data_IF_626149347173
#
_entry.id   IF_626149347173
#
_cell.length_a   1.000
_cell.length_b   1.000
_cell.length_c   1.000
_cell.angle_alpha   90.00
_cell.angle_beta   90.00
_cell.angle_gamma   90.00
#
_symmetry.space_group_name_H-M   'P 1'
#
loop_
_entity.id
_entity.type
_entity.pdbx_description
1 polymer ?
#
# COMPACT_ATOMS: atom_id res chain seq x y z
N UNK A 1 -15.02 79.76 20.54
CA UNK A 1 -17.03 80.09 20.68
C UNK A 1 -17.83 78.88 20.29
N UNK A 2 -18.56 78.50 21.15
CA UNK A 2 -20.23 77.36 21.27
C UNK A 2 -19.58 76.19 20.68
N UNK A 3 -19.52 74.95 21.73
CA UNK A 3 -20.59 74.49 22.49
C UNK A 3 -21.79 73.84 21.86
N UNK A 4 -22.10 72.80 22.21
CA UNK A 4 -23.48 72.00 21.91
C UNK A 4 -23.66 71.06 20.49
N UNK A 5 -24.41 69.85 20.83
CA UNK A 5 -24.54 69.09 21.68
C UNK A 5 -25.00 67.61 21.34
N UNK A 6 -24.88 66.74 23.12
CA UNK A 6 -24.60 65.23 23.42
C UNK A 6 -26.20 65.05 23.37
N UNK A 7 -26.92 64.19 22.56
CA UNK A 7 -27.44 63.06 22.62
C UNK A 7 -27.59 61.99 21.93
N UNK A 8 -27.89 60.46 22.32
CA UNK A 8 -28.61 59.41 21.41
C UNK A 8 -28.12 58.54 20.38
N UNK A 9 -27.74 57.47 20.89
CA UNK A 9 -27.67 56.17 20.58
C UNK A 9 -27.42 55.27 21.46
N UNK A 10 -27.77 55.11 22.43
CA UNK A 10 -27.69 53.75 23.10
C UNK A 10 -28.89 52.66 22.61
N UNK A 11 -28.48 51.05 21.88
CA UNK A 11 -29.12 50.33 21.92
C UNK A 11 -29.63 49.80 20.47
N UNK A 12 -28.60 48.92 20.22
CA UNK A 12 -28.45 47.75 19.50
C UNK A 12 -26.94 47.05 19.75
N UNK A 13 -26.47 46.65 20.66
CA UNK A 13 -25.32 45.90 20.91
C UNK A 13 -25.37 44.71 21.72
N UNK A 14 -26.99 43.85 22.16
CA UNK A 14 -26.98 42.80 22.63
C UNK A 14 -27.46 41.28 21.84
N UNK A 15 -28.12 41.86 20.40
CA UNK A 15 -28.18 40.66 19.86
C UNK A 15 -27.29 39.80 18.93
N UNK A 16 -25.84 40.57 18.73
CA UNK A 16 -24.51 40.03 17.87
C UNK A 16 -23.77 39.03 18.81
N UNK A 17 -23.58 39.48 19.97
CA UNK A 17 -22.57 38.34 21.12
C UNK A 17 -23.09 37.05 20.99
N UNK A 18 -24.49 36.85 21.54
CA UNK A 18 -25.15 35.71 21.81
C UNK A 18 -24.64 34.68 19.99
N UNK A 19 -24.92 35.01 18.81
CA UNK A 19 -24.56 34.49 17.54
C UNK A 19 -23.47 34.32 17.51
N UNK A 20 -22.66 34.65 18.15
CA UNK A 20 -21.13 34.50 17.67
C UNK A 20 -20.77 32.90 18.96
N UNK A 21 -21.38 33.30 20.16
CA UNK A 21 -20.77 32.31 21.06
C UNK A 21 -21.23 30.83 20.70
N UNK A 22 -22.57 30.45 20.30
CA UNK A 22 -22.90 29.11 19.49
C UNK A 22 -22.38 28.99 18.44
N UNK A 23 -21.78 30.07 17.51
CA UNK A 23 -20.78 29.41 16.23
C UNK A 23 -19.46 28.76 16.89
N UNK A 24 -18.85 28.75 17.91
CA UNK A 24 -17.31 28.54 18.23
C UNK A 24 -17.56 27.08 19.17
N UNK A 25 -19.08 26.50 19.67
CA UNK A 25 -19.21 25.24 20.05
C UNK A 25 -19.31 23.67 19.20
N UNK A 26 -18.86 24.06 18.03
CA UNK A 26 -19.01 23.02 16.58
C UNK A 26 -17.62 22.86 15.92
N UNK A 27 -16.25 23.29 16.87
CA UNK A 27 -15.33 22.24 16.25
C UNK A 27 -15.69 21.34 16.38
N UNK A 28 -16.31 20.52 15.53
CA UNK A 28 -16.18 18.95 15.37
C UNK A 28 -14.67 18.43 15.69
N UNK A 29 -14.86 17.70 17.30
CA UNK A 29 -13.34 17.28 17.48
C UNK A 29 -13.41 16.63 16.21
N UNK A 30 -12.56 16.35 15.50
CA UNK A 30 -11.65 15.35 14.63
C UNK A 30 -11.68 13.81 15.21
N UNK A 31 -11.88 12.89 14.81
CA UNK A 31 -11.66 11.92 15.77
C UNK A 31 -10.19 11.42 16.51
N UNK A 32 -10.16 11.38 17.39
CA UNK A 32 -8.96 10.75 17.71
C UNK A 32 -8.13 9.85 16.89
N UNK A 33 -7.33 10.20 16.28
CA UNK A 33 -6.25 9.32 15.38
C UNK A 33 -6.10 8.29 16.39
N UNK A 34 -6.51 6.83 15.25
CA UNK A 34 -6.32 5.55 16.14
C UNK A 34 -4.77 5.25 15.82
N UNK A 35 -4.28 5.24 17.31
CA UNK A 35 -2.93 5.29 16.80
C UNK A 35 -2.51 4.03 16.78
N UNK A 36 -3.61 2.79 16.44
CA UNK A 36 -3.09 1.82 16.12
C UNK A 36 -2.17 1.55 14.78
N UNK A 37 -1.10 0.81 14.28
CA UNK A 37 -0.68 0.43 13.22
C UNK A 37 -2.00 -0.10 12.28
N UNK A 38 -1.63 0.51 11.22
CA UNK A 38 -2.77 0.33 9.78
C UNK A 38 -2.57 -0.93 9.25
N UNK A 39 -3.38 -1.77 9.05
CA UNK A 39 -2.83 -3.06 8.76
C UNK A 39 -3.73 -3.29 7.14
N UNK A 40 -3.78 -3.82 6.00
CA UNK A 40 -4.30 -3.56 4.79
C UNK A 40 -3.92 -5.16 4.60
N UNK A 41 -4.82 -6.11 3.93
CA UNK A 41 -4.64 -7.44 3.19
C UNK A 41 -4.49 -6.83 1.56
N UNK A 42 -4.19 -7.83 0.79
CA UNK A 42 -3.62 -7.70 -0.44
C UNK A 42 -4.56 -8.94 -1.23
N UNK A 43 -5.41 -8.20 -2.08
CA UNK A 43 -6.21 -8.57 -3.05
C UNK A 43 -6.10 -10.41 -2.90
N UNK A 44 -5.12 -10.39 -4.08
CA UNK A 44 -4.78 -11.44 -3.89
C UNK A 44 -4.68 -13.13 -2.79
N UNK A 45 -4.51 -12.40 -1.38
CA UNK A 45 -4.58 -12.94 -0.65
C UNK A 45 -6.00 -13.64 -0.11
N UNK A 46 -6.88 -12.06 -0.07
CA UNK A 46 -8.38 -12.43 0.01
C UNK A 46 -8.80 -13.27 -1.07
N UNK A 47 -8.75 -13.03 -2.49
CA UNK A 47 -9.09 -14.13 -3.57
C UNK A 47 -8.83 -15.52 -3.56
N UNK A 48 -7.38 -15.50 -2.51
CA UNK A 48 -7.08 -17.38 -2.52
C UNK A 48 -7.67 -17.75 -1.56
N UNK A 49 -7.80 -17.51 -0.55
CA UNK A 49 -8.02 -18.19 0.91
C UNK A 49 -9.86 -18.25 0.05
N UNK A 50 -10.43 -17.00 0.21
CA UNK A 50 -12.23 -16.79 -0.05
C UNK A 50 -12.39 -18.28 -1.62
N UNK A 51 -11.82 -17.83 -2.52
CA UNK A 51 -11.89 -19.31 -3.37
C UNK A 51 -11.88 -20.67 -3.28
N UNK A 52 -11.00 -20.94 -1.76
CA UNK A 52 -10.89 -22.11 -1.17
C UNK A 52 -12.64 -22.86 -0.91
N UNK A 53 -12.98 -21.36 -0.49
CA UNK A 53 -14.68 -22.00 0.20
C UNK A 53 -15.81 -21.88 -1.58
N UNK A 54 -14.77 -21.46 -2.42
CA UNK A 54 -15.82 -21.15 -3.61
C UNK A 54 -16.90 -19.93 -3.57
N UNK A 55 -16.31 -18.63 -3.28
CA UNK A 55 -17.05 -17.48 -2.71
C UNK A 55 -15.91 -16.53 -3.46
N UNK A 56 -16.60 -15.31 -3.89
CA UNK A 56 -16.22 -14.07 -4.18
C UNK A 56 -15.57 -13.29 -2.97
N UNK A 57 -14.48 -13.09 -2.50
CA UNK A 57 -13.89 -11.89 -1.73
C UNK A 57 -15.13 -10.77 -1.61
N UNK A 58 -15.64 -10.07 -2.48
CA UNK A 58 -15.66 -8.96 -2.39
C UNK A 58 -16.88 -8.82 -1.94
N UNK A 59 -17.84 -10.04 -1.59
CA UNK A 59 -19.41 -10.36 -0.92
C UNK A 59 -18.94 -10.41 1.07
N UNK A 60 -17.46 -10.42 0.90
CA UNK A 60 -16.87 -10.66 2.14
C UNK A 60 -16.35 -9.22 3.12
N UNK A 61 -16.87 -8.14 2.34
CA UNK A 61 -15.93 -6.98 3.08
C UNK A 61 -16.11 -6.77 3.99
N UNK A 62 -17.60 -7.34 4.68
CA UNK A 62 -17.98 -6.42 6.30
C UNK A 62 -17.27 -7.71 6.86
N UNK A 63 -17.11 -8.73 6.49
CA UNK A 63 -16.29 -10.27 7.45
C UNK A 63 -14.82 -9.55 7.60
N UNK A 64 -14.08 -9.18 6.31
CA UNK A 64 -13.00 -8.81 6.53
C UNK A 64 -12.58 -7.83 7.50
N UNK A 65 -13.18 -6.80 7.42
CA UNK A 65 -13.13 -5.48 8.36
C UNK A 65 -13.46 -6.00 9.73
N UNK A 66 -14.44 -6.59 10.12
CA UNK A 66 -15.05 -7.65 11.08
C UNK A 66 -13.52 -8.40 11.72
N UNK A 67 -12.66 -9.13 11.15
CA UNK A 67 -11.36 -9.62 11.34
C UNK A 67 -10.29 -8.92 11.65
N UNK A 68 -10.70 -7.59 11.94
CA UNK A 68 -9.73 -6.03 12.27
C UNK A 68 -8.67 -5.63 11.19
N UNK A 69 -9.04 -6.03 10.15
CA UNK A 69 -8.76 -5.41 8.52
C UNK A 69 -8.67 -3.78 8.42
N UNK A 70 -7.75 -3.30 8.21
CA UNK A 70 -8.14 -1.88 8.32
C UNK A 70 -8.22 -1.34 6.82
N UNK A 71 -7.69 -2.25 5.58
CA UNK A 71 -8.11 -1.67 4.30
C UNK A 71 -7.59 -2.87 3.06
N UNK A 72 -7.85 -2.77 1.74
CA UNK A 72 -7.32 -3.93 0.97
C UNK A 72 -6.21 -2.94 0.30
N UNK A 73 -5.08 -3.56 -0.28
CA UNK A 73 -5.08 -3.35 -1.60
C UNK A 73 -5.42 -3.92 -2.91
N UNK A 74 -6.08 -3.24 -3.67
CA UNK A 74 -7.33 -3.85 -4.85
C UNK A 74 -6.20 -3.86 -5.40
N UNK A 75 -6.00 -4.89 -6.57
CA UNK A 75 -5.79 -5.11 -7.43
C UNK A 75 -6.35 -4.80 -9.42
N UNK A 76 -5.82 -3.54 -10.07
CA UNK A 76 -6.72 -2.95 -10.70
C UNK A 76 -5.67 -3.04 -11.85
N UNK A 77 -6.52 -2.96 -13.41
CA UNK A 77 -6.21 -2.63 -14.51
C UNK A 77 -6.46 -1.48 -15.20
N UNK A 78 -7.58 -1.23 -14.59
CA UNK A 78 -8.03 -0.08 -15.53
C UNK A 78 -8.74 1.39 -14.39
N UNK A 79 -8.81 2.53 -14.51
CA UNK A 79 -9.41 3.94 -13.88
C UNK A 79 -11.10 3.04 -13.78
N UNK A 80 -11.68 2.73 -14.29
CA UNK A 80 -13.00 2.04 -14.15
C UNK A 80 -13.10 1.25 -12.78
N UNK A 81 -12.42 -0.05 -13.05
CA UNK A 81 -12.05 -0.90 -11.88
C UNK A 81 -11.70 -0.28 -10.65
N UNK A 82 -10.79 0.93 -10.81
CA UNK A 82 -10.43 1.48 -9.50
C UNK A 82 -11.16 2.39 -9.02
N UNK A 83 -12.46 3.28 -9.83
CA UNK A 83 -13.19 3.98 -9.17
C UNK A 83 -14.25 2.93 -8.30
N UNK A 84 -14.66 1.78 -9.25
CA UNK A 84 -15.76 1.04 -8.48
C UNK A 84 -15.07 -0.15 -7.52
N UNK A 85 -14.13 -0.23 -7.05
CA UNK A 85 -13.27 -0.58 -5.88
C UNK A 85 -13.14 0.01 -4.72
N UNK A 86 -12.63 1.51 -5.00
CA UNK A 86 -12.78 2.97 -4.43
C UNK A 86 -13.85 2.61 -3.64
N UNK A 87 -15.02 3.28 -4.17
CA UNK A 87 -16.30 3.36 -3.72
C UNK A 87 -16.84 1.87 -3.03
N UNK A 88 -16.57 0.77 -3.22
CA UNK A 88 -17.37 -0.63 -2.43
C UNK A 88 -16.48 -0.83 -1.56
N UNK A 89 -15.20 -0.24 -1.37
CA UNK A 89 -13.99 -1.00 -0.21
C UNK A 89 -14.69 0.30 0.72
N UNK A 90 -14.86 2.12 0.70
CA UNK A 90 -15.76 2.83 1.12
C UNK A 90 -16.89 2.95 1.58
N UNK A 91 -18.01 1.83 1.33
CA UNK A 91 -18.90 1.77 1.70
C UNK A 91 -19.20 0.68 2.87
N UNK A 92 -17.99 -0.10 2.70
CA UNK A 92 -17.68 -0.70 4.13
C UNK A 92 -16.44 0.00 5.27
N UNK A 93 -15.91 1.00 4.81
CA UNK A 93 -15.29 1.25 5.84
C UNK A 93 -14.21 0.79 5.67
N UNK A 94 -13.54 -0.04 4.48
CA UNK A 94 -12.34 -0.40 4.34
C UNK A 94 -11.52 1.04 3.08
N UNK A 95 -10.15 1.15 3.87
CA UNK A 95 -9.14 1.92 3.43
C UNK A 95 -8.94 1.47 1.69
N UNK A 96 -8.87 2.32 0.82
CA UNK A 96 -7.83 1.61 0.15
C UNK A 96 -6.61 2.96 -0.52
N UNK A 97 -5.79 2.69 0.65
CA UNK A 97 -5.08 3.49 1.19
C UNK A 97 -3.56 3.01 -0.01
N UNK A 98 -3.37 1.44 -0.16
CA UNK A 98 -3.14 1.24 -1.37
C UNK A 98 -3.29 0.58 -2.52
N UNK A 99 -2.95 0.37 -3.94
CA UNK A 99 -3.68 -0.55 -4.87
C UNK A 99 -2.27 -1.05 -5.48
N UNK A 100 -2.85 -2.23 -6.49
CA UNK A 100 -1.35 -3.16 -7.22
C UNK A 100 -1.99 -3.14 -8.66
N UNK A 101 -0.85 -3.02 -9.37
CA UNK A 101 -1.09 -2.51 -10.75
C UNK A 101 0.08 -2.98 -11.63
N UNK A 102 -0.04 -3.63 -12.32
CA UNK A 102 1.33 -4.09 -13.19
C UNK A 102 1.13 -3.77 -14.73
N UNK A 103 2.04 -3.79 -15.87
CA UNK A 103 2.42 -3.11 -16.87
C UNK A 103 3.96 -3.67 -17.45
N UNK A 104 3.48 -3.19 -18.69
CA UNK A 104 4.53 -3.41 -19.80
C UNK A 104 5.49 -2.34 -20.05
N UNK A 105 6.12 -1.72 -19.22
CA UNK A 105 7.35 -0.70 -19.81
C UNK A 105 8.40 -0.83 -20.10
N UNK A 106 8.66 -2.19 -20.75
CA UNK A 106 9.90 -2.45 -21.24
C UNK A 106 10.08 -2.40 -22.62
N UNK A 107 8.68 -2.91 -23.30
CA UNK A 107 8.36 -2.53 -24.85
C UNK A 107 8.20 -1.62 -25.43
N UNK A 108 8.84 -0.83 -26.41
CA UNK A 108 8.87 0.19 -27.25
C UNK A 108 7.47 0.89 -28.07
N UNK A 109 7.14 0.03 -28.10
CA UNK A 109 5.54 -0.13 -29.17
C UNK A 109 4.41 0.08 -28.16
N UNK A 110 4.02 -0.59 -26.97
CA UNK A 110 3.38 -0.94 -25.65
C UNK A 110 3.47 0.17 -24.71
N UNK A 111 4.76 0.65 -24.45
CA UNK A 111 5.16 1.12 -23.43
C UNK A 111 4.51 2.75 -23.26
N UNK A 112 4.66 3.42 -24.61
CA UNK A 112 3.86 4.69 -24.01
C UNK A 112 1.87 4.44 -23.70
N UNK A 113 1.65 3.60 -24.88
CA UNK A 113 0.09 3.61 -24.45
C UNK A 113 -0.09 2.52 -22.68
N UNK A 114 0.87 1.61 -22.08
CA UNK A 114 0.70 1.71 -20.62
C UNK A 114 0.92 2.23 -19.84
N UNK A 115 1.54 3.46 -20.16
CA UNK A 115 1.90 5.00 -19.38
C UNK A 115 0.65 5.88 -19.14
N UNK A 116 -0.35 5.90 -20.68
CA UNK A 116 -1.48 6.91 -20.49
C UNK A 116 -2.08 5.68 -19.65
N UNK A 117 -2.58 4.57 -20.34
CA UNK A 117 -3.50 3.63 -18.94
C UNK A 117 -2.89 3.24 -17.19
N UNK A 118 -1.83 3.46 -17.35
CA UNK A 118 -1.31 3.44 -15.60
C UNK A 118 -1.35 5.26 -14.63
N UNK A 119 -1.05 6.53 -15.40
CA UNK A 119 -1.70 7.62 -15.22
C UNK A 119 -3.23 7.84 -14.85
N UNK A 120 -3.74 7.15 -15.63
CA UNK A 120 -5.49 7.28 -15.56
C UNK A 120 -6.02 6.42 -14.41
N UNK A 121 -5.36 5.34 -13.64
CA UNK A 121 -5.43 4.71 -12.42
C UNK A 121 -5.17 5.89 -11.57
N UNK A 122 -3.85 5.73 -11.52
CA UNK A 122 -3.55 7.09 -10.14
C UNK A 122 -4.74 8.44 -10.31
N UNK A 123 -5.02 8.76 -11.26
CA UNK A 123 -5.87 9.94 -10.98
C UNK A 123 -7.79 9.02 -10.67
N UNK A 124 -7.82 8.28 -11.02
CA UNK A 124 -8.97 7.64 -10.31
C UNK A 124 -8.68 7.14 -8.61
N UNK A 125 -8.20 6.59 -8.93
CA UNK A 125 -7.38 6.19 -7.34
C UNK A 125 -7.65 7.36 -6.13
N UNK A 126 -7.07 8.33 -6.23
CA UNK A 126 -7.04 10.10 -5.47
C UNK A 126 -7.53 10.29 -4.58
N UNK A 127 -8.79 10.00 -5.55
CA UNK A 127 -10.26 10.28 -4.70
C UNK A 127 -10.50 9.81 -3.67
N UNK A 128 -10.24 8.34 -3.37
CA UNK A 128 -10.35 7.32 -2.32
C UNK A 128 -9.30 6.89 -0.97
N UNK A 129 -8.57 8.30 -1.37
CA UNK A 129 -7.82 8.49 -0.30
C UNK A 129 -6.05 7.43 -0.65
N UNK A 130 -6.25 6.84 -1.66
CA UNK A 130 -4.81 6.11 -2.23
C UNK A 130 -3.60 7.53 -2.38
N UNK A 131 -2.68 6.93 -1.42
CA UNK A 131 -1.11 7.75 -1.21
C UNK A 131 -0.16 6.51 -1.90
N UNK A 132 -0.30 5.17 -2.32
CA UNK A 132 0.44 4.37 -3.08
C UNK A 132 -0.36 3.39 -4.24
N UNK A 133 1.02 3.37 -5.27
CA UNK A 133 0.12 2.49 -6.26
C UNK A 133 1.60 1.37 -6.17
N UNK A 134 1.25 -0.08 -5.86
CA UNK A 134 2.38 -0.54 -6.01
C UNK A 134 2.10 -1.24 -7.30
N UNK A 135 3.60 -1.63 -8.15
CA UNK A 135 3.64 -1.05 -9.26
C UNK A 135 4.89 -2.75 -9.79
N UNK A 136 4.59 -3.39 -10.42
CA UNK A 136 5.15 -4.73 -11.07
C UNK A 136 5.34 -4.71 -12.25
N UNK A 137 6.34 -4.14 -13.13
CA UNK A 137 7.03 -4.61 -14.38
C UNK A 137 6.84 -6.03 -14.84
N UNK A 138 5.84 -5.68 -15.88
CA UNK A 138 5.40 -7.07 -16.51
C UNK A 138 6.63 -8.18 -16.60
N UNK A 139 6.26 -9.51 -16.31
CA UNK A 139 6.90 -10.35 -15.81
C UNK A 139 7.77 -10.95 -17.60
N UNK A 140 9.09 -10.73 -17.59
CA UNK A 140 9.73 -11.28 -18.45
C UNK A 140 10.94 -12.22 -18.53
N UNK A 141 11.14 -13.36 -18.13
CA UNK A 141 12.95 -13.62 -18.11
C UNK A 141 13.70 -13.42 -19.11
N UNK A 142 15.13 -12.86 -18.86
CA UNK A 142 15.94 -12.66 -19.44
C UNK A 142 15.62 -11.37 -20.23
N UNK A 143 14.86 -10.39 -19.49
CA UNK A 143 15.45 -8.76 -20.32
C UNK A 143 16.31 -8.45 -20.98
N UNK A 144 16.45 -7.99 -21.86
CA UNK A 144 17.50 -7.22 -23.08
C UNK A 144 18.00 -5.87 -21.51
N UNK A 145 19.32 -5.67 -21.57
CA UNK A 145 19.88 -4.01 -21.25
C UNK A 145 19.05 -3.09 -21.89
N UNK A 146 18.96 -3.19 -22.83
CA UNK A 146 17.76 -2.00 -23.76
C UNK A 146 16.28 -2.00 -23.20
N UNK A 147 15.70 -3.16 -22.65
CA UNK A 147 14.60 -3.60 -22.46
C UNK A 147 14.61 -2.78 -20.65
N UNK A 148 15.54 -3.43 -20.22
CA UNK A 148 16.14 -3.11 -18.53
C UNK A 148 15.98 -1.31 -18.67
N UNK A 149 16.77 -0.78 -19.22
CA UNK A 149 16.40 0.98 -19.73
C UNK A 149 15.70 1.82 -20.00
N UNK A 150 15.01 1.11 -20.67
CA UNK A 150 13.58 1.81 -21.57
C UNK A 150 12.42 1.27 -20.08
N UNK A 151 12.28 0.34 -19.58
CA UNK A 151 11.55 0.18 -18.35
C UNK A 151 11.75 0.84 -17.31
N UNK A 152 13.24 1.36 -16.96
CA UNK A 152 13.65 2.32 -15.92
C UNK A 152 13.37 3.39 -16.10
N UNK A 153 13.36 3.75 -17.04
CA UNK A 153 13.07 5.79 -17.65
C UNK A 153 11.26 5.90 -17.77
N UNK A 154 10.77 4.26 -18.14
CA UNK A 154 9.09 4.58 -18.18
C UNK A 154 8.78 4.91 -16.57
N UNK A 155 9.38 3.67 -15.62
CA UNK A 155 8.76 4.01 -14.33
C UNK A 155 9.15 5.21 -13.56
N UNK A 156 10.49 6.12 -14.69
CA UNK A 156 10.17 7.31 -13.78
C UNK A 156 9.93 8.39 -14.48
N UNK A 157 9.80 8.35 -15.47
CA UNK A 157 8.52 8.93 -16.13
C UNK A 157 6.69 8.86 -15.39
N UNK A 158 6.16 7.91 -14.80
CA UNK A 158 5.17 7.39 -14.00
C UNK A 158 5.65 7.46 -12.73
N UNK A 159 6.31 7.54 -12.17
CA UNK A 159 6.45 7.51 -10.85
C UNK A 159 6.55 9.37 -10.54
N UNK A 160 6.87 9.92 -11.40
CA UNK A 160 6.77 11.57 -11.48
C UNK A 160 5.50 11.98 -11.69
N UNK A 161 4.71 11.21 -12.55
CA UNK A 161 3.37 11.52 -12.83
C UNK A 161 2.16 11.13 -11.66
N UNK A 162 2.35 10.31 -11.05
CA UNK A 162 1.97 9.86 -10.14
C UNK A 162 2.33 11.01 -8.41
N UNK A 163 4.09 10.94 -8.72
CA UNK A 163 4.02 11.91 -7.65
C UNK A 163 3.19 13.33 -7.86
N UNK A 164 2.77 13.90 -8.79
CA UNK A 164 1.79 15.36 -9.10
C UNK A 164 0.86 15.42 -8.15
N UNK A 165 0.03 14.00 -7.77
CA UNK A 165 -1.12 13.59 -7.46
C UNK A 165 -0.88 13.05 -6.21
N UNK A 166 0.08 13.55 -5.68
CA UNK A 166 0.68 13.16 -4.28
C UNK A 166 0.65 11.69 -4.04
N UNK A 167 0.73 10.60 -5.10
CA UNK A 167 0.76 9.02 -5.24
C UNK A 167 2.36 8.73 -5.54
N UNK A 168 2.52 7.83 -4.17
CA UNK A 168 3.98 6.87 -4.70
C UNK A 168 4.05 6.17 -5.31
N UNK A 169 4.88 5.93 -6.60
CA UNK A 169 5.10 4.52 -7.33
C UNK A 169 6.03 3.70 -6.37
N UNK A 170 5.38 2.69 -5.95
CA UNK A 170 6.22 1.61 -4.89
C UNK A 170 6.58 0.59 -5.91
N UNK A 171 7.90 0.56 -6.55
CA UNK A 171 8.06 -0.99 -7.08
C UNK A 171 8.22 -2.03 -6.42
N UNK A 172 7.06 -3.30 -7.07
CA UNK A 172 7.08 -4.58 -6.77
C UNK A 172 7.80 -5.58 -7.23
N UNK A 173 8.22 -6.47 -7.07
CA UNK A 173 9.06 -7.62 -7.00
C UNK A 173 9.06 -9.02 -6.94
N UNK A 174 8.92 -9.64 -8.01
CA UNK A 174 8.97 -11.19 -7.31
C UNK A 174 10.44 -12.29 -7.59
N UNK A 175 10.37 -13.45 -7.85
CA UNK A 175 11.35 -14.52 -8.45
C UNK A 175 12.26 -13.91 -9.38
N UNK A 176 11.38 -13.63 -10.47
CA UNK A 176 12.27 -13.23 -11.97
C UNK A 176 12.67 -11.95 -11.95
N UNK A 177 11.88 -10.77 -11.48
CA UNK A 177 13.18 -9.63 -11.08
C UNK A 177 14.79 -9.70 -10.57
N UNK A 178 14.77 -10.63 -9.08
CA UNK A 178 15.44 -11.25 -9.01
C UNK A 178 16.74 -12.42 -9.39
N UNK A 179 16.43 -12.66 -10.89
CA UNK A 179 17.18 -13.74 -11.35
C UNK A 179 18.24 -12.80 -11.99
N UNK A 180 19.38 -13.82 -12.35
CA UNK A 180 20.72 -13.35 -12.77
C UNK A 180 21.44 -12.54 -12.14
N UNK A 181 21.43 -12.90 -10.32
CA UNK A 181 21.91 -11.52 -9.24
C UNK A 181 20.90 -10.91 -9.05
N UNK A 182 19.68 -10.82 -9.36
CA UNK A 182 19.07 -9.36 -9.23
C UNK A 182 19.41 -8.24 -10.21
N UNK A 183 19.65 -9.03 -11.36
CA UNK A 183 19.72 -7.97 -12.39
C UNK A 183 18.78 -6.80 -12.58
N UNK A 184 17.20 -7.10 -12.99
CA UNK A 184 16.58 -6.21 -13.04
C UNK A 184 16.25 -6.02 -11.35
N UNK A 185 16.09 -6.23 -10.40
CA UNK A 185 16.07 -5.42 -9.18
C UNK A 185 16.76 -4.31 -8.89
N UNK A 186 18.02 -4.55 -9.04
CA UNK A 186 18.79 -3.83 -8.20
C UNK A 186 18.89 -2.18 -9.74
N UNK A 187 18.57 -3.02 -10.85
CA UNK A 187 18.78 -1.71 -12.41
C UNK A 187 17.78 -0.83 -12.20
N UNK A 188 16.80 -1.49 -11.70
CA UNK A 188 15.51 -0.44 -11.22
C UNK A 188 16.00 0.37 -10.26
N UNK A 189 15.91 -0.35 -9.25
CA UNK A 189 16.64 0.56 -7.70
C UNK A 189 17.60 1.73 -8.26
N UNK A 190 18.89 0.95 -8.81
CA UNK A 190 19.82 2.33 -9.33
C UNK A 190 19.57 3.29 -10.38
N UNK A 191 19.04 3.01 -11.37
CA UNK A 191 18.69 3.25 -12.33
C UNK A 191 17.48 4.30 -12.49
N UNK A 192 16.93 4.75 -11.25
CA UNK A 192 15.39 5.65 -11.52
C UNK A 192 16.16 6.17 -10.47
N UNK A 193 14.82 7.57 -10.44
CA UNK A 193 15.48 8.80 -9.23
C UNK A 193 14.89 8.25 -7.90
N UNK A 194 15.38 8.23 -7.27
CA UNK A 194 14.72 7.92 -5.58
C UNK A 194 13.50 8.48 -5.23
N UNK A 195 13.24 9.90 -5.61
CA UNK A 195 12.00 10.64 -5.21
C UNK A 195 10.50 10.19 -5.88
N UNK A 196 10.95 9.38 -7.17
CA UNK A 196 9.83 9.06 -8.43
C UNK A 196 9.67 7.55 -8.49
N UNK A 197 10.70 6.59 -7.55
CA UNK A 197 10.41 5.23 -7.90
C UNK A 197 10.83 4.82 -6.77
N UNK A 198 10.29 4.32 -5.51
CA UNK A 198 10.32 4.14 -4.19
C UNK A 198 10.00 2.24 -4.34
N UNK A 199 10.29 1.48 -3.15
CA UNK A 199 9.85 0.40 -3.01
C UNK A 199 8.84 -0.30 -2.00
N UNK A 200 8.16 -1.21 -3.01
CA UNK A 200 7.29 -2.23 -1.86
C UNK A 200 7.99 -3.20 -1.41
N UNK A 201 8.62 -2.97 -0.41
CA UNK A 201 9.58 -4.16 -0.04
C UNK A 201 9.01 -5.46 0.43
N UNK A 202 9.20 -6.57 -0.75
CA UNK A 202 9.02 -8.04 -0.57
C UNK A 202 9.97 -8.62 0.23
N UNK A 203 9.47 -9.08 1.65
CA UNK A 203 10.26 -9.81 2.41
C UNK A 203 10.59 -11.13 2.12
N UNK A 204 9.38 -11.78 1.69
CA UNK A 204 9.54 -13.15 1.31
C UNK A 204 9.80 -13.39 -0.15
N UNK A 205 9.63 -12.38 -0.94
CA UNK A 205 10.08 -12.90 -2.43
C UNK A 205 11.82 -12.50 -2.19
N UNK A 206 12.19 -11.54 -1.63
CA UNK A 206 13.59 -11.41 -1.20
C UNK A 206 14.11 -12.88 -0.57
N UNK A 207 13.67 -13.56 -0.13
CA UNK A 207 14.29 -14.95 0.69
C UNK A 207 13.73 -16.01 0.03
N UNK A 208 12.97 -15.94 -0.83
CA UNK A 208 12.53 -16.92 -1.88
C UNK A 208 13.75 -16.93 -3.34
N UNK A 209 13.89 -15.65 -3.46
CA UNK A 209 14.23 -15.34 -4.87
C UNK A 209 15.72 -15.40 -4.76
N UNK A 210 16.20 -15.49 -3.69
CA UNK A 210 17.72 -15.45 -3.24
C UNK A 210 17.84 -16.96 -2.97
N UNK A 211 17.40 -18.07 -3.04
CA UNK A 211 17.52 -20.08 -2.96
C UNK A 211 16.72 -19.91 -0.82
N UNK A 212 16.20 -19.23 -0.61
CA UNK A 212 15.57 -19.10 0.54
C UNK A 212 16.44 -18.74 1.36
N UNK A 213 17.08 -17.35 1.23
CA UNK A 213 18.22 -16.66 2.03
C UNK A 213 18.00 -15.78 3.16
N UNK A 214 17.89 -15.88 4.62
CA UNK A 214 17.58 -14.56 5.09
C UNK A 214 18.67 -13.47 5.34
N UNK A 215 19.70 -13.49 4.82
CA UNK A 215 20.66 -13.31 4.80
C UNK A 215 20.45 -11.74 3.74
N UNK A 216 19.58 -12.69 2.00
CA UNK A 216 19.39 -11.39 1.57
C UNK A 216 18.12 -10.69 1.43
N UNK A 217 17.00 -11.02 2.49
CA UNK A 217 15.60 -10.55 2.88
C UNK A 217 16.81 -8.79 4.16
N UNK A 218 17.49 -9.33 4.51
CA UNK A 218 17.86 -8.00 5.22
C UNK A 218 19.27 -7.31 4.40
N UNK A 219 19.80 -8.15 3.80
CA UNK A 219 21.03 -7.51 3.31
C UNK A 219 19.86 -5.93 1.85
N UNK A 220 18.99 -6.48 1.00
CA UNK A 220 18.19 -5.70 0.46
C UNK A 220 17.02 -4.63 1.10
N UNK A 221 16.56 -5.00 2.21
CA UNK A 221 16.35 -3.70 3.44
C UNK A 221 17.37 -2.74 3.57
N UNK A 222 18.58 -3.10 3.74
CA UNK A 222 19.97 -2.40 4.42
C UNK A 222 20.09 -1.38 3.23
N UNK A 223 20.07 -2.26 1.79
CA UNK A 223 20.74 -1.54 0.63
C UNK A 223 19.56 -0.40 0.57
N UNK A 224 18.23 -0.71 0.70
CA UNK A 224 17.36 -0.05 -0.40
C UNK A 224 16.33 0.79 0.66
N UNK A 225 17.07 0.55 2.41
CA UNK A 225 16.22 0.95 3.92
C UNK A 225 15.41 2.60 3.19
N UNK A 226 16.13 3.92 2.20
CA UNK A 226 15.65 4.55 2.08
C UNK A 226 14.12 5.17 1.04
N UNK A 227 14.21 3.83 0.33
CA UNK A 227 13.01 3.57 -0.72
C UNK A 227 12.05 3.29 -0.11
N UNK A 228 12.22 2.41 0.88
CA UNK A 228 10.78 1.38 1.53
C UNK A 228 9.64 2.74 1.66
N UNK A 229 8.57 2.66 0.99
CA UNK A 229 7.25 3.12 1.67
C UNK A 229 6.24 1.91 1.85
N UNK A 230 6.12 0.91 1.35
CA UNK A 230 5.36 -0.07 1.28
C UNK A 230 6.21 -1.53 1.69
N UNK A 231 5.56 -2.14 2.93
CA UNK A 231 5.79 -3.84 2.85
C UNK A 231 5.02 -4.73 2.55
N UNK A 232 5.36 -5.78 1.91
CA UNK A 232 4.26 -6.56 2.02
C UNK A 232 4.90 -7.76 2.77
N UNK A 233 3.50 -8.60 3.21
CA UNK A 233 4.30 -9.49 4.93
C UNK A 233 3.80 -11.02 4.42
N UNK A 234 4.69 -11.53 4.04
CA UNK A 234 4.15 -13.72 3.92
C UNK A 234 5.31 -13.96 4.70
N UNK A 235 4.62 -15.30 5.81
CA UNK A 235 5.66 -15.98 5.84
C UNK A 235 5.76 -17.43 5.48
N UNK A 236 6.69 -18.37 5.71
CA UNK A 236 6.71 -19.88 5.58
C UNK A 236 6.94 -20.56 6.76
N UNK A 237 6.93 -21.88 6.97
CA UNK A 237 7.42 -22.62 7.54
C UNK A 237 8.10 -24.28 6.78
N UNK A 238 9.04 -24.25 6.99
CA UNK A 238 10.30 -25.34 6.27
C UNK A 238 9.62 -25.15 4.79
N UNK A 239 9.93 -23.68 3.92
CA UNK A 239 9.55 -22.86 2.41
C UNK A 239 8.18 -23.48 2.21
N UNK A 240 7.11 -23.61 2.92
CA UNK A 240 6.14 -23.64 2.61
C UNK A 240 5.21 -22.52 3.08
N UNK A 241 4.38 -21.94 2.65
CA UNK A 241 4.23 -20.53 2.98
C UNK A 241 3.01 -21.13 4.02
N UNK A 242 2.77 -20.26 5.13
CA UNK A 242 2.04 -20.86 6.33
C UNK A 242 0.62 -20.32 5.84
N UNK A 243 -0.34 -20.70 7.07
CA UNK A 243 -1.87 -20.74 6.52
C UNK A 243 -2.02 -19.05 6.54
N UNK A 244 -1.35 -18.90 8.48
CA UNK A 244 -1.21 -17.35 8.96
C UNK A 244 -0.31 -16.56 8.91
N UNK A 245 0.04 -15.44 9.33
CA UNK A 245 1.76 -14.73 9.25
C UNK A 245 1.72 -14.97 10.53
N UNK A 246 2.70 -15.56 10.96
CA UNK A 246 3.39 -15.46 12.36
C UNK A 246 5.16 -15.55 12.50
N UNK A 247 5.21 -16.50 13.07
CA UNK A 247 6.80 -17.06 13.54
C UNK A 247 7.38 -18.15 12.28
N UNK A 248 7.84 -17.99 11.88
CA UNK A 248 8.63 -18.83 10.72
C UNK A 248 9.57 -18.48 10.01
N UNK A 249 10.17 -19.02 8.54
CA UNK A 249 11.50 -19.53 8.28
C UNK A 249 12.05 -18.27 8.20
N UNK A 250 11.63 -17.03 8.37
CA UNK A 250 12.24 -15.26 8.40
C UNK A 250 11.89 -14.64 9.90
N UNK A 251 13.16 -14.30 10.29
CA UNK A 251 13.13 -13.73 11.69
C UNK A 251 12.31 -12.38 11.78
N UNK A 252 10.81 -12.39 12.02
CA UNK A 252 9.71 -10.91 12.31
C UNK A 252 10.69 -10.47 13.52
N UNK A 253 11.38 -10.41 14.09
CA UNK A 253 11.51 -9.28 15.52
C UNK A 253 13.53 -8.73 15.05
N UNK A 254 13.86 -9.62 13.70
CA UNK A 254 15.36 -8.45 13.24
C UNK A 254 14.20 -7.93 11.77
N UNK A 255 12.86 -8.40 11.50
CA UNK A 255 12.36 -7.46 10.70
C UNK A 255 11.61 -6.52 11.33
N UNK A 256 11.10 -6.22 12.03
CA UNK A 256 10.73 -5.32 12.83
C UNK A 256 11.29 -4.36 13.10
N UNK A 257 12.42 -4.76 13.26
CA UNK A 257 13.54 -4.30 14.47
C UNK A 257 13.88 -2.89 13.36
N UNK A 258 14.25 -3.80 11.94
CA UNK A 258 14.55 -3.30 11.02
C UNK A 258 13.64 -2.18 10.30
N UNK A 259 12.48 -2.54 10.26
CA UNK A 259 11.74 -1.55 9.52
C UNK A 259 11.28 -0.68 10.43
N UNK A 260 11.55 -0.23 11.88
CA UNK A 260 11.29 1.02 12.58
C UNK A 260 12.65 1.79 12.61
N UNK A 261 13.61 1.48 11.64
CA UNK A 261 14.43 2.33 11.54
C UNK A 261 14.83 2.48 9.95
N UNK A 262 13.80 2.50 9.24
CA UNK A 262 13.12 3.25 8.39
C UNK A 262 13.31 4.82 8.32
N UNK A 263 13.66 5.67 7.57
CA UNK A 263 13.38 7.05 7.49
C UNK A 263 11.97 7.41 6.94
N UNK A 264 10.62 6.56 6.89
CA UNK A 264 9.25 7.28 6.84
C UNK A 264 8.71 5.47 7.51
N UNK A 265 7.47 5.96 8.02
CA UNK A 265 6.86 4.27 8.08
C UNK A 265 6.14 4.03 7.15
N UNK A 266 6.72 2.40 6.61
CA UNK A 266 6.00 1.75 5.67
C UNK A 266 4.57 1.62 5.85
N UNK A 267 4.05 1.43 4.99
CA UNK A 267 2.84 1.06 4.82
C UNK A 267 2.85 -0.47 4.76
N UNK A 268 2.14 -1.17 6.15
CA UNK A 268 1.90 -2.71 6.03
C UNK A 268 0.61 -3.29 5.34
N UNK A 269 0.74 -4.09 4.64
CA UNK A 269 0.12 -5.27 3.71
C UNK A 269 0.53 -6.90 4.02
N UNK A 270 -0.59 -7.36 4.39
CA UNK A 270 -0.56 -8.43 4.51
C UNK A 270 -0.98 -9.40 2.77
N UNK A 271 0.32 -10.03 2.44
CA UNK A 271 -0.19 -10.53 1.48
C UNK A 271 0.58 -12.16 1.67
N UNK A 272 0.14 -12.59 2.93
CA UNK A 272 -0.23 -14.51 3.22
C UNK A 272 -1.12 -15.03 2.64
N UNK A 273 -0.89 -15.63 1.22
CA UNK A 273 -1.07 -16.54 0.26
C UNK A 273 -0.94 -17.95 0.48
N UNK A 274 -2.43 -18.82 0.73
CA UNK A 274 -2.15 -20.08 0.35
C UNK A 274 -0.90 -20.60 -1.29
N UNK A 275 0.19 -21.72 -0.68
CA UNK A 275 0.36 -22.24 -1.59
C UNK A 275 -0.10 -24.01 -1.33
N UNK A 276 0.16 -24.63 -2.67
CA UNK A 276 0.19 -26.30 -2.18
C UNK A 276 1.51 -26.55 -1.02
N UNK A 277 0.35 -27.38 -0.41
CA UNK A 277 1.01 -28.11 0.68
C UNK A 277 0.76 -26.65 2.31
N UNK A 278 0.30 -26.07 1.97
CA UNK A 278 -0.37 -24.66 3.05
C UNK A 278 -1.49 -25.12 3.86
N UNK A 279 -1.34 -25.43 4.96
CA UNK A 279 -2.72 -25.93 6.24
C UNK A 279 -4.01 -25.73 5.34
N UNK A 280 -5.09 -26.15 5.63
CA UNK A 280 -6.34 -25.96 5.49
C UNK A 280 -7.31 -26.02 6.65
N UNK A 281 -6.92 -24.96 7.43
CA UNK A 281 -7.51 -25.40 9.07
C UNK A 281 -8.59 -24.60 9.98
N UNK A 282 -8.42 -22.96 9.32
CA UNK A 282 -9.00 -21.41 9.44
C UNK A 282 -9.74 -21.38 8.45
N UNK A 283 -11.22 -20.43 8.84
CA UNK A 283 -11.83 -20.02 7.84
C UNK A 283 -10.85 -18.79 7.22
N UNK A 284 -11.40 -18.36 6.15
CA UNK A 284 -10.28 -16.58 5.84
C UNK A 284 -10.04 -15.74 6.91
N UNK A 285 -11.78 -15.44 7.53
CA UNK A 285 -11.77 -14.57 8.47
C UNK A 285 -10.82 -14.52 9.65
N UNK A 286 -10.28 -15.90 9.82
CA UNK A 286 -9.80 -16.18 11.57
C UNK A 286 -8.11 -16.10 11.02
N UNK A 287 -7.91 -16.49 9.57
CA UNK A 287 -6.61 -16.32 8.97
C UNK A 287 -6.18 -14.96 8.86
N UNK A 288 -7.16 -13.91 8.70
CA UNK A 288 -7.15 -12.35 8.56
C UNK A 288 -7.05 -11.75 9.91
N UNK A 289 -7.82 -12.25 10.60
CA UNK A 289 -7.63 -11.91 12.20
C UNK A 289 -6.38 -11.95 12.78
N UNK A 290 -5.64 -13.44 13.19
CA UNK A 290 -4.80 -13.98 13.91
C UNK A 290 -3.63 -12.98 12.97
N UNK A 291 -3.72 -12.83 11.65
CA UNK A 291 -2.32 -12.39 10.97
C UNK A 291 -2.23 -10.73 11.34
N UNK A 292 -3.27 -10.19 11.19
CA UNK A 292 -3.61 -8.74 11.52
C UNK A 292 -3.46 -8.67 13.08
N UNK A 293 -3.22 -9.17 14.20
CA UNK A 293 -3.11 -9.19 15.46
C UNK A 293 -1.83 -9.57 15.91
N UNK A 294 -0.69 -10.59 14.98
CA UNK A 294 0.23 -10.76 15.22
C UNK A 294 1.36 -9.69 14.86
N UNK A 295 0.48 -8.65 13.47
CA UNK A 295 1.72 -7.75 12.78
C UNK A 295 1.11 -6.96 13.93
N UNK A 296 0.33 -6.47 14.32
CA UNK A 296 0.25 -5.61 15.06
C UNK A 296 1.04 -5.56 16.71
N UNK A 297 1.18 -6.98 17.20
CA UNK A 297 2.45 -7.08 18.39
C UNK A 297 3.34 -7.33 18.23
N UNK A 298 4.11 -7.17 16.76
CA UNK A 298 5.28 -7.66 16.16
C UNK A 298 5.32 -5.86 15.70
N UNK A 299 4.99 -5.01 15.26
CA UNK A 299 5.51 -3.97 14.14
C UNK A 299 5.20 -2.60 14.62
N UNK A 300 4.12 -2.89 15.33
CA UNK A 300 3.01 -1.66 16.05
C UNK A 300 3.89 -1.05 17.61
#
# INVERSE_FOLDING_TARGET
>A
MKRRQFLSAALATTGAALAAETLLAQEAQAPAEDKRLHVAVNQYTCDTFYRRENVDFWTRLAEIKNAGVDGIEATLGSGNDTAAAGKRLADHGLAMRSIYTSGNLHDEEAGERELARLLEIGEKAKPFGTEIIVFNPAAKGGKSDTELIRQSKNMDTLGAGWKKLGIALAFHYHTTELEFGGREFHHVLCGTDPDNVLLCFEQHWSYRGSGNSQVAVFDHLKLYSDRVVSVHLRQSVNNVWSETFGEGDIDNVRLAAGLKKLPKTAHIVLEQAPENGTPKTLAPAEVFRRSAEYVRGMFG
#
